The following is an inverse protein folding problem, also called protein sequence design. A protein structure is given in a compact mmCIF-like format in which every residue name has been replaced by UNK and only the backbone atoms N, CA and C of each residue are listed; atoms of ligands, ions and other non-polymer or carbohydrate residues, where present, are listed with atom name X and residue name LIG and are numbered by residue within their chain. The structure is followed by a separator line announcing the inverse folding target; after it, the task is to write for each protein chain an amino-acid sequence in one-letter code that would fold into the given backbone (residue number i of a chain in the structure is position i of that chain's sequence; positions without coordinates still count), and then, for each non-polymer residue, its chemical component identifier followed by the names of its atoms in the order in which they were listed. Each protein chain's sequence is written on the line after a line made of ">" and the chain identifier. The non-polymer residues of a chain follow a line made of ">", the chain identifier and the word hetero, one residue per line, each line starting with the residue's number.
data_IF_884165381190
#
_entry.id   IF_884165381190
#
_cell.length_a   1.000
_cell.length_b   1.000
_cell.length_c   1.000
_cell.angle_alpha   90.00
_cell.angle_beta   90.00
_cell.angle_gamma   90.00
#
_symmetry.space_group_name_H-M   'P 1'
#
loop_
_entity.id
_entity.type
_entity.pdbx_description
1 polymer ?
#
# COMPACT_ATOMS: atom_id res chain seq x y z
N UNK A 1 4.22 7.71 -10.73
CA UNK A 1 4.71 8.36 -12.32
C UNK A 1 3.01 8.49 -13.27
N UNK A 2 2.43 8.87 -13.69
CA UNK A 2 1.66 9.20 -14.45
C UNK A 2 2.22 9.31 -15.86
N UNK A 3 1.86 8.48 -17.06
CA UNK A 3 2.44 8.38 -18.33
C UNK A 3 1.40 8.90 -19.16
N UNK A 4 0.32 8.89 -18.69
CA UNK A 4 -0.80 8.92 -19.81
C UNK A 4 -0.98 10.57 -20.14
N UNK A 5 -1.91 10.41 -21.14
CA UNK A 5 -1.84 12.44 -21.76
C UNK A 5 -3.75 12.54 -20.87
N UNK A 6 -3.78 12.15 -19.85
CA UNK A 6 -4.90 12.12 -18.73
C UNK A 6 -4.58 11.87 -17.38
N UNK A 7 -5.39 12.85 -16.51
CA UNK A 7 -5.38 12.14 -14.98
C UNK A 7 -6.11 11.11 -14.59
N UNK A 8 -4.92 10.57 -13.69
CA UNK A 8 -5.61 9.24 -13.12
C UNK A 8 -5.14 8.52 -11.99
N UNK A 9 -5.91 7.75 -11.53
CA UNK A 9 -5.55 7.62 -10.01
C UNK A 9 -4.04 5.92 -10.21
N UNK A 10 -3.34 6.26 -8.98
CA UNK A 10 -2.10 4.78 -9.41
C UNK A 10 -1.83 4.81 -8.32
N UNK A 11 -2.00 3.48 -8.30
CA UNK A 11 -1.37 2.75 -6.93
C UNK A 11 -0.77 1.96 -7.31
N UNK A 12 0.21 1.64 -5.62
CA UNK A 12 1.01 0.53 -5.97
C UNK A 12 1.01 -0.01 -4.31
N UNK A 13 1.08 -1.37 -4.03
CA UNK A 13 1.75 -1.90 -2.92
C UNK A 13 2.93 -2.18 -2.15
N UNK A 14 2.60 -2.06 -0.64
CA UNK A 14 3.89 -1.94 -0.07
C UNK A 14 4.85 -2.76 -0.50
N UNK A 15 4.12 -4.11 -0.59
CA UNK A 15 5.30 -4.92 -0.71
C UNK A 15 5.90 -5.10 -2.26
N UNK A 16 5.84 -4.04 -3.31
CA UNK A 16 6.42 -3.64 -4.01
C UNK A 16 7.90 -3.55 -4.15
N UNK A 17 8.14 -2.34 -3.17
CA UNK A 17 9.08 -1.88 -2.25
C UNK A 17 10.11 -3.23 -1.48
N UNK A 18 11.22 -3.54 -1.44
CA UNK A 18 12.48 -4.45 -1.25
C UNK A 18 12.19 -3.51 -0.03
N UNK A 19 12.37 -2.46 0.24
CA UNK A 19 12.65 -1.39 1.65
C UNK A 19 11.53 -1.12 2.41
N UNK A 20 10.24 -1.71 1.97
CA UNK A 20 9.48 -1.35 3.11
C UNK A 20 8.88 -2.71 3.49
N UNK A 21 8.74 -2.43 5.21
CA UNK A 21 8.32 -3.53 5.78
C UNK A 21 6.79 -4.09 5.64
N UNK A 22 6.43 -5.43 5.04
CA UNK A 22 5.19 -5.76 5.47
C UNK A 22 4.59 -5.77 6.29
N UNK A 23 3.09 -6.08 6.60
CA UNK A 23 2.17 -6.55 8.07
C UNK A 23 2.43 -4.63 8.93
N UNK A 24 2.64 -3.72 8.52
CA UNK A 24 2.38 -2.41 9.10
C UNK A 24 2.18 -1.53 8.12
N UNK A 25 1.79 -0.52 9.43
CA UNK A 25 1.23 0.70 8.59
C UNK A 25 2.34 1.96 8.34
N UNK A 26 1.63 3.01 7.26
CA UNK A 26 2.86 3.76 6.88
C UNK A 26 2.32 5.18 6.83
N UNK A 27 2.82 5.89 8.14
CA UNK A 27 2.11 7.96 7.50
C UNK A 27 2.82 7.59 6.50
N UNK A 28 1.84 8.45 5.36
CA UNK A 28 2.25 9.06 4.26
C UNK A 28 1.98 10.66 4.11
N UNK A 29 3.30 11.03 3.65
CA UNK A 29 3.19 12.87 3.70
C UNK A 29 4.31 12.87 1.98
N UNK A 30 2.33 13.96 1.70
CA UNK A 30 3.26 14.52 0.39
C UNK A 30 4.90 15.36 0.33
N UNK A 31 5.46 15.03 -0.69
CA UNK A 31 6.83 15.67 -0.53
C UNK A 31 6.68 16.87 -1.30
N UNK A 32 5.69 17.39 -2.27
CA UNK A 32 4.97 18.90 -2.91
C UNK A 32 4.45 19.81 -2.03
N UNK A 33 3.33 19.03 -1.31
CA UNK A 33 2.33 20.26 -1.07
C UNK A 33 3.03 19.77 0.67
N UNK A 34 4.12 19.54 0.84
CA UNK A 34 4.02 19.00 2.35
C UNK A 34 2.78 18.64 3.45
N UNK A 35 1.99 18.33 2.78
CA UNK A 35 0.70 17.79 3.78
C UNK A 35 1.04 16.18 3.76
N UNK A 36 -0.09 15.62 5.28
CA UNK A 36 -0.06 14.63 5.53
C UNK A 36 -0.79 13.69 5.02
N UNK A 37 -1.04 12.77 3.79
CA UNK A 37 -2.10 12.54 3.37
C UNK A 37 -2.45 11.13 4.23
N UNK A 38 -2.32 10.98 5.21
CA UNK A 38 -3.04 9.62 6.15
C UNK A 38 -2.47 8.71 6.29
N UNK A 39 -2.73 7.63 6.09
CA UNK A 39 -2.33 6.07 6.47
C UNK A 39 -2.21 4.84 5.20
N UNK A 40 -1.72 4.23 5.00
CA UNK A 40 -1.22 3.44 3.68
C UNK A 40 -0.49 2.08 5.07
N UNK A 41 -1.90 1.16 4.11
CA UNK A 41 -1.74 -0.15 5.15
C UNK A 41 -2.11 -1.13 3.81
N UNK A 42 -1.36 -2.20 3.42
CA UNK A 42 -0.56 -2.97 2.31
C UNK A 42 -1.50 -2.28 0.74
N UNK A 43 -1.99 -1.69 0.35
CA UNK A 43 -1.69 0.04 -0.55
C UNK A 43 -1.90 1.21 -0.02
N UNK A 44 -1.38 1.99 -1.40
CA UNK A 44 -1.70 2.87 -1.28
C UNK A 44 -1.75 3.71 -2.72
N UNK A 45 -3.12 4.51 -2.83
CA UNK A 45 -3.44 5.02 -3.98
C UNK A 45 -3.61 6.28 -4.24
N UNK A 46 -2.61 7.14 -4.87
CA UNK A 46 -2.22 8.32 -5.24
C UNK A 46 -3.82 9.02 -6.08
N UNK A 47 -4.81 9.55 -5.52
CA UNK A 47 -5.89 10.05 -6.81
C UNK A 47 -5.50 11.08 -7.54
N UNK A 48 -6.12 11.08 -8.81
CA UNK A 48 -6.10 12.51 -9.56
C UNK A 48 -4.85 12.57 -9.79
N UNK A 49 -3.86 12.44 -10.33
CA UNK A 49 -2.42 12.86 -10.58
C UNK A 49 -2.37 13.58 -11.78
N UNK A 50 -1.77 14.22 -12.30
CA UNK A 50 -1.84 14.91 -13.45
C UNK A 50 -1.32 14.46 -14.36
N UNK A 51 -1.74 14.48 -15.97
CA UNK A 51 -1.20 14.31 -16.95
C UNK A 51 0.39 14.40 -17.31
N UNK A 52 0.87 13.37 -17.58
CA UNK A 52 2.54 13.50 -17.13
C UNK A 52 3.31 13.85 -16.04
N UNK A 53 2.60 13.65 -14.85
CA UNK A 53 2.68 13.96 -13.31
C UNK A 53 3.42 13.21 -12.41
N UNK A 54 3.93 13.70 -11.32
CA UNK A 54 5.09 12.68 -10.22
C UNK A 54 4.19 13.19 -9.07
N UNK A 55 3.86 12.19 -8.20
CA UNK A 55 3.94 12.35 -6.91
C UNK A 55 5.11 11.81 -6.25
N UNK A 56 5.33 12.60 -5.00
CA UNK A 56 6.31 12.49 -4.48
C UNK A 56 5.88 12.25 -2.90
N UNK A 57 6.09 10.98 -2.39
CA UNK A 57 5.85 10.82 -0.88
C UNK A 57 6.99 10.14 -0.39
N UNK A 58 6.64 10.19 0.66
CA UNK A 58 7.76 10.10 2.55
C UNK A 58 6.39 9.10 3.12
N UNK A 59 6.82 7.47 3.71
CA UNK A 59 6.39 6.57 3.99
C UNK A 59 7.15 6.86 5.26
N UNK A 60 6.46 6.69 6.35
CA UNK A 60 7.21 6.50 7.46
C UNK A 60 6.46 5.18 8.58
N UNK A 61 7.35 4.71 8.79
CA UNK A 61 6.29 3.46 9.45
C UNK A 61 5.77 4.10 10.95
N UNK A 62 4.64 3.21 11.00
CA UNK A 62 3.14 4.20 11.87
C UNK A 62 2.87 2.68 12.85
N UNK A 63 3.51 2.00 13.11
CA UNK A 63 3.13 1.12 13.87
C UNK A 63 2.54 -0.55 13.10
N UNK A 64 1.70 -1.15 13.49
CA UNK A 64 1.60 -2.55 12.99
C UNK A 64 0.35 -2.33 12.40
N UNK A 65 -0.09 -3.72 11.73
CA UNK A 65 -1.63 -3.47 10.62
C UNK A 65 -2.56 -3.78 11.48
N UNK A 66 -3.51 -2.80 11.17
CA UNK A 66 -4.46 -3.10 11.88
C UNK A 66 -5.46 -4.36 11.98
N UNK A 67 -5.96 -4.90 13.30
CA UNK A 67 -6.81 -6.26 13.33
C UNK A 67 -8.11 -5.97 12.74
N UNK A 68 -8.39 -7.27 12.47
CA UNK A 68 -9.71 -7.78 11.48
C UNK A 68 -9.18 -7.59 9.77
N UNK A 69 -7.84 -7.90 9.81
CA UNK A 69 -7.44 -8.12 8.19
C UNK A 69 -7.33 -9.44 8.13
N UNK A 70 -6.83 -10.05 6.61
CA UNK A 70 -6.64 -11.10 6.48
C UNK A 70 -4.90 -11.26 6.94
N UNK A 71 -4.87 -12.48 7.33
CA UNK A 71 -3.50 -12.63 7.66
C UNK A 71 -2.26 -12.71 6.64
N UNK A 72 -2.95 -12.19 5.12
CA UNK A 72 -1.59 -12.34 4.01
C UNK A 72 -2.74 -10.75 3.31
N UNK A 73 -1.46 -10.47 2.71
CA UNK A 73 -1.89 -9.26 1.34
C UNK A 73 -2.21 -9.95 0.13
N UNK A 74 -2.06 -11.46 -0.03
CA UNK A 74 -2.30 -12.08 -1.25
C UNK A 74 -3.02 -13.70 -0.81
N UNK A 75 -4.07 -13.70 -0.79
CA UNK A 75 -4.84 -14.60 -0.18
C UNK A 75 -4.65 -16.19 -1.09
N UNK A 76 -4.24 -15.66 -2.50
CA UNK A 76 -3.82 -17.24 -3.21
C UNK A 76 -2.67 -17.88 -2.62
N UNK A 77 -1.64 -17.04 -1.88
CA UNK A 77 -0.45 -17.71 -1.57
C UNK A 77 -0.31 -17.55 0.22
N UNK A 78 -1.46 -17.15 0.56
CA UNK A 78 -1.16 -17.27 2.17
C UNK A 78 -1.22 -19.07 3.02
N UNK A 79 -0.21 -18.70 2.97
CA UNK A 79 0.55 -19.94 4.08
C UNK A 79 0.35 -20.30 5.49
N UNK A 80 -0.70 -21.38 6.19
CA UNK A 80 -0.79 -21.77 7.28
C UNK A 80 1.20 -21.94 8.29
N UNK A 81 1.54 -21.89 9.28
CA UNK A 81 2.59 -22.67 10.34
C UNK A 81 3.31 -23.96 9.50
N UNK A 82 1.93 -24.38 9.21
CA UNK A 82 2.18 -25.82 8.59
C UNK A 82 2.28 -25.81 7.40
N UNK A 83 2.50 -25.06 6.79
CA UNK A 83 2.45 -25.32 5.25
C UNK A 83 1.55 -25.15 4.53
N UNK A 84 0.10 -25.21 4.89
CA UNK A 84 -1.22 -25.48 4.08
C UNK A 84 -1.52 -24.12 4.01
N UNK A 85 -2.53 -24.43 2.45
CA UNK A 85 -2.98 -22.89 1.82
C UNK A 85 -4.03 -22.80 2.65
N UNK A 86 -4.62 -21.77 3.10
CA UNK A 86 -5.65 -21.16 3.78
C UNK A 86 -6.16 -20.59 3.21
N UNK A 87 -7.57 -21.42 3.01
CA UNK A 87 -8.77 -21.64 2.06
C UNK A 87 -10.04 -20.98 2.49
N UNK A 88 -10.04 -20.98 3.44
CA UNK A 88 -11.46 -20.43 4.09
C UNK A 88 -11.06 -18.91 5.22
N UNK A 89 -10.17 -18.49 4.60
CA UNK A 89 -10.20 -17.00 4.91
C UNK A 89 -11.54 -15.95 5.05
N UNK A 90 -12.54 -16.55 5.98
CA UNK A 90 -14.31 -16.14 6.11
C UNK A 90 -13.47 -14.28 6.64
N UNK A 91 -14.24 -14.03 5.53
CA UNK A 91 -14.32 -12.16 5.73
C UNK A 91 -15.74 -12.01 5.65
#
# INVERSE_FOLDING_TARGET
>A
INVLDEPSDLSFNLTESPWIRAGRQYSVRDLWTHTNNGTAVRSFTAHNVPEHGVVALLLKESGDEPDGLPPCARLEWCMDKNGTRIDNINF
#
